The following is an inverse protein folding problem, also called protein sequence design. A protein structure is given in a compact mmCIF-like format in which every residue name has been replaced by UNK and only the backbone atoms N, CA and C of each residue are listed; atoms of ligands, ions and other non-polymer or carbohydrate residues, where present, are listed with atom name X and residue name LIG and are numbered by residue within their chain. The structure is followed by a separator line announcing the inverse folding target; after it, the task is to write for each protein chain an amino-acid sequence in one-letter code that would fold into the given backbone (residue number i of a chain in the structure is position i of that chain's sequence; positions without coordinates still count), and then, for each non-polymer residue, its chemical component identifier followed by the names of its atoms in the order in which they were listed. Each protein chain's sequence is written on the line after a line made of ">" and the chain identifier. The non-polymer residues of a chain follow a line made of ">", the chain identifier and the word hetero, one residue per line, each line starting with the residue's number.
data_IF_383384237987
#
_entry.id   IF_383384237987
#
_cell.length_a   1.000
_cell.length_b   1.000
_cell.length_c   1.000
_cell.angle_alpha   90.00
_cell.angle_beta   90.00
_cell.angle_gamma   90.00
#
_symmetry.space_group_name_H-M   'P 1'
#
loop_
_entity.id
_entity.type
_entity.pdbx_description
1 polymer ?
#
# COMPACT_ATOMS: atom_id res chain seq x y z
N UNK A 1 1.50 -6.62 -9.61
CA UNK A 1 1.26 -7.59 -8.15
C UNK A 1 -0.38 -8.00 -7.86
N UNK A 2 -0.79 -8.62 -8.90
CA UNK A 2 -2.03 -9.17 -8.77
C UNK A 2 -1.23 -10.32 -8.25
N UNK A 3 -2.52 -10.82 -7.41
CA UNK A 3 -2.41 -11.96 -6.40
C UNK A 3 -1.56 -12.22 -5.13
N UNK A 4 -1.02 -10.98 -4.90
CA UNK A 4 -0.27 -10.73 -3.73
C UNK A 4 -1.46 -10.82 -2.78
N UNK A 5 -0.65 -10.64 -1.31
CA UNK A 5 -1.40 -10.96 0.23
C UNK A 5 -0.95 -9.90 1.04
N UNK A 6 -1.83 -8.68 1.40
CA UNK A 6 -1.41 -7.40 2.62
C UNK A 6 -1.26 -8.15 3.26
N UNK A 7 0.06 -8.36 4.18
CA UNK A 7 0.08 -8.74 5.92
C UNK A 7 0.21 -8.01 6.98
N UNK A 8 0.88 -6.95 6.71
CA UNK A 8 0.80 -5.49 7.70
C UNK A 8 0.96 -4.23 7.37
N UNK A 9 0.50 -2.76 7.62
CA UNK A 9 1.33 -2.31 7.79
C UNK A 9 1.19 -1.66 8.86
N UNK A 10 3.09 -0.90 8.67
CA UNK A 10 3.56 -0.35 10.09
C UNK A 10 4.09 1.03 9.39
N UNK A 11 3.46 2.00 10.30
CA UNK A 11 3.56 4.07 10.47
C UNK A 11 4.84 4.07 11.74
N UNK A 12 5.98 4.58 10.40
CA UNK A 12 6.57 5.21 11.52
C UNK A 12 6.42 6.37 12.13
N UNK A 13 5.99 7.04 12.35
CA UNK A 13 5.40 8.66 13.40
C UNK A 13 7.19 9.54 13.33
N UNK A 14 8.48 8.87 13.39
CA UNK A 14 9.62 10.13 13.63
C UNK A 14 10.47 10.30 11.70
N UNK A 15 10.20 9.10 11.45
CA UNK A 15 10.36 8.97 10.19
C UNK A 15 9.49 9.45 8.95
N UNK A 16 8.47 9.70 9.28
CA UNK A 16 6.92 9.89 8.29
C UNK A 16 7.01 8.51 7.65
N UNK A 17 7.16 7.14 7.82
CA UNK A 17 7.38 6.18 7.29
C UNK A 17 6.16 5.09 7.07
N UNK A 18 5.65 4.59 6.10
CA UNK A 18 4.61 3.61 5.72
C UNK A 18 5.41 2.25 5.41
N UNK A 19 5.58 1.55 5.68
CA UNK A 19 6.05 0.08 5.11
C UNK A 19 4.46 -0.68 5.12
N UNK A 20 4.68 -1.16 4.16
CA UNK A 20 3.44 -2.23 3.59
C UNK A 20 4.43 -3.94 3.18
N UNK A 21 3.86 -4.70 4.74
CA UNK A 21 5.01 -5.77 4.22
C UNK A 21 3.37 -7.01 3.45
N UNK A 22 3.89 -7.48 2.36
CA UNK A 22 3.34 -8.31 1.11
C UNK A 22 3.47 -9.87 0.99
N UNK A 23 2.91 -10.91 0.85
CA UNK A 23 3.52 -11.69 0.32
C UNK A 23 3.15 -11.94 -1.25
N UNK A 24 4.23 -12.33 -2.01
CA UNK A 24 4.29 -12.54 -3.37
C UNK A 24 3.12 -13.85 -3.84
N UNK A 25 3.32 -14.38 -5.09
CA UNK A 25 2.28 -15.67 -5.59
C UNK A 25 3.51 -16.48 -5.06
N UNK A 26 4.01 -16.55 -5.04
CA UNK A 26 5.84 -17.49 -4.59
C UNK A 26 5.42 -18.07 -2.96
N UNK A 27 4.99 -16.88 -2.35
CA UNK A 27 4.88 -16.98 -0.86
C UNK A 27 6.24 -16.23 0.04
N UNK A 28 6.91 -15.60 -1.66
CA UNK A 28 8.21 -14.68 -0.72
C UNK A 28 7.73 -13.57 0.06
N UNK A 29 8.10 -13.15 1.23
CA UNK A 29 7.90 -11.75 1.67
C UNK A 29 8.86 -10.53 1.23
N UNK A 30 7.71 -9.76 0.68
CA UNK A 30 8.14 -8.37 -0.23
C UNK A 30 7.25 -7.03 0.47
N UNK A 31 8.04 -5.94 0.83
CA UNK A 31 7.99 -4.45 0.85
C UNK A 31 7.61 -3.47 0.21
N UNK A 32 7.00 -2.76 0.14
CA UNK A 32 6.34 -1.79 -0.49
C UNK A 32 6.47 -0.12 0.46
N UNK A 33 7.48 0.23 0.34
CA UNK A 33 7.71 1.71 1.76
C UNK A 33 7.48 2.92 0.89
N UNK A 34 6.52 3.58 1.62
CA UNK A 34 6.47 4.93 1.60
C UNK A 34 7.08 5.58 2.08
N UNK A 35 7.92 6.77 1.72
CA UNK A 35 8.47 8.01 2.32
C UNK A 35 8.23 9.27 2.59
N UNK A 36 8.03 9.90 3.73
CA UNK A 36 7.74 11.31 3.72
C UNK A 36 6.32 11.20 3.49
N UNK A 37 5.45 10.32 4.02
CA UNK A 37 4.11 10.29 4.29
C UNK A 37 3.22 11.16 4.36
N UNK A 38 2.38 12.38 3.73
CA UNK A 38 1.62 13.25 3.99
C UNK A 38 0.05 12.46 4.57
N UNK A 39 -0.34 11.39 3.88
CA UNK A 39 -1.28 10.95 3.80
C UNK A 39 -1.80 9.36 4.09
N UNK A 40 -2.72 9.28 4.95
CA UNK A 40 -2.37 7.54 4.70
C UNK A 40 -4.03 7.43 5.13
N UNK A 41 -4.79 6.53 4.26
CA UNK A 41 -5.89 5.84 4.81
C UNK A 41 -6.41 4.58 4.28
N UNK A 42 -6.73 3.51 5.66
CA UNK A 42 -7.47 2.44 5.10
C UNK A 42 -8.52 2.09 5.33
N UNK A 43 -9.67 2.49 4.52
CA UNK A 43 -10.91 2.29 4.92
C UNK A 43 -11.28 0.80 5.10
N UNK A 44 -11.96 0.24 5.86
CA UNK A 44 -13.05 -0.94 6.18
C UNK A 44 -14.08 -0.77 6.05
N UNK A 45 -14.91 -0.22 4.93
CA UNK A 45 -15.73 -0.23 4.91
C UNK A 45 -16.83 -1.68 4.30
N UNK A 46 -16.35 -2.51 3.98
CA UNK A 46 -16.43 -4.12 3.71
C UNK A 46 -15.80 -4.72 4.62
N UNK A 47 -16.06 -6.03 5.08
CA UNK A 47 -15.70 -7.39 6.02
C UNK A 47 -14.87 -7.71 4.61
N UNK A 48 -13.48 -7.80 5.88
CA UNK A 48 -11.97 -8.32 5.17
C UNK A 48 -12.14 -9.38 5.28
N UNK A 49 -12.07 -10.39 4.49
CA UNK A 49 -11.99 -12.04 4.79
C UNK A 49 -10.67 -12.30 5.16
N UNK A 50 -10.54 -14.17 5.04
CA UNK A 50 -9.47 -14.34 6.14
C UNK A 50 -8.22 -14.71 5.11
N UNK A 51 -7.98 -13.77 4.11
CA UNK A 51 -6.55 -12.88 3.54
C UNK A 51 -7.10 -11.49 3.17
N UNK A 52 -6.17 -10.37 3.01
CA UNK A 52 -5.80 -9.33 2.52
C UNK A 52 -5.69 -9.47 0.93
N UNK A 53 -6.26 -9.81 -0.19
CA UNK A 53 -5.79 -9.85 -1.49
C UNK A 53 -5.96 -8.99 -2.18
N UNK A 54 -4.52 -8.36 -2.89
CA UNK A 54 -4.99 -7.31 -3.48
C UNK A 54 -5.35 -7.68 -5.05
N UNK A 55 -6.11 -6.84 -5.09
CA UNK A 55 -6.53 -7.15 -6.63
C UNK A 55 -5.93 -6.16 -7.70
N UNK A 56 -5.79 -4.72 -7.50
CA UNK A 56 -5.10 -3.82 -8.25
C UNK A 56 -4.51 -2.93 -7.86
N UNK A 57 -3.03 -2.46 -8.05
CA UNK A 57 -2.18 -1.20 -7.52
C UNK A 57 -2.23 -0.15 -8.58
N UNK A 58 -2.52 0.92 -8.24
CA UNK A 58 -2.36 2.41 -9.45
C UNK A 58 -1.29 3.13 -8.58
N UNK A 59 -0.74 3.76 -9.41
CA UNK A 59 0.31 4.25 -9.56
C UNK A 59 1.81 3.90 -8.81
N UNK A 60 2.53 4.54 -8.35
CA UNK A 60 2.80 5.58 -8.23
C UNK A 60 2.51 6.43 -8.88
N UNK A 61 1.97 7.54 -8.72
CA UNK A 61 1.83 8.57 -9.93
C UNK A 61 2.09 10.43 -9.52
N UNK A 62 2.53 10.75 -9.95
CA UNK A 62 3.03 12.29 -9.21
C UNK A 62 1.66 13.38 -9.55
N UNK A 63 1.95 13.83 -8.54
CA UNK A 63 0.84 15.31 -7.88
C UNK A 63 1.92 16.81 -8.37
N UNK A 64 0.84 17.39 -8.59
CA UNK A 64 1.26 18.55 -8.93
C UNK A 64 1.76 19.09 -7.78
N UNK A 65 1.62 18.89 -5.90
CA UNK A 65 2.62 19.37 -4.97
C UNK A 65 3.78 18.61 -4.59
N UNK A 66 3.80 18.02 -5.85
CA UNK A 66 5.00 17.18 -6.03
C UNK A 66 5.29 15.66 -4.75
N UNK A 67 4.91 15.69 -4.36
CA UNK A 67 4.08 14.07 -3.93
C UNK A 67 3.65 12.97 -5.00
N UNK A 68 3.55 12.00 -4.61
CA UNK A 68 3.46 10.64 -5.64
C UNK A 68 2.20 9.73 -4.74
N UNK A 69 1.39 9.43 -5.40
CA UNK A 69 -0.25 8.79 -4.69
C UNK A 69 -0.03 7.27 -5.17
N UNK A 70 -0.32 6.79 -4.45
CA UNK A 70 -0.68 5.25 -4.65
C UNK A 70 -1.86 4.50 -4.22
N UNK A 71 -2.37 3.80 -4.92
CA UNK A 71 -3.35 3.29 -4.35
C UNK A 71 -3.43 1.88 -4.32
N UNK A 72 -4.10 1.09 -3.70
CA UNK A 72 -4.37 -0.60 -3.50
C UNK A 72 -5.47 -1.02 -3.18
N UNK A 73 -6.06 -1.08 -4.21
CA UNK A 73 -7.84 -2.15 -3.96
C UNK A 73 -7.39 -3.56 -3.57
N UNK A 74 -8.04 -4.24 -2.01
CA UNK A 74 -7.84 -5.12 -1.86
C UNK A 74 -9.31 -5.82 -2.26
N UNK A 75 -9.07 -7.37 -1.96
CA UNK A 75 -10.62 -7.71 -2.45
C UNK A 75 -11.47 -7.81 -2.00
N UNK A 76 -12.43 -6.90 -0.76
CA UNK A 76 -12.85 -6.40 -0.33
C UNK A 76 -13.58 -5.20 -1.15
N UNK A 77 -12.82 -5.10 -2.11
CA UNK A 77 -13.63 -3.78 -2.82
C UNK A 77 -12.32 -2.41 -2.01
N UNK A 78 -12.38 -2.12 -0.71
CA UNK A 78 -11.89 -0.90 -0.36
C UNK A 78 -10.55 -0.72 -0.63
N UNK A 79 -10.28 0.34 -0.91
CA UNK A 79 -9.01 1.49 -1.50
C UNK A 79 -8.23 1.81 -0.46
N UNK A 80 -7.15 1.25 -0.41
CA UNK A 80 -6.02 1.82 0.53
C UNK A 80 -5.14 2.78 -0.24
N UNK A 81 -5.48 4.11 0.40
CA UNK A 81 -4.80 5.40 -0.37
C UNK A 81 -3.51 6.20 0.49
N UNK A 82 -2.36 5.82 -0.35
CA UNK A 82 -1.17 6.91 0.68
C UNK A 82 -0.45 7.86 -0.64
N UNK A 83 -0.19 9.05 0.12
CA UNK A 83 0.09 10.22 -0.59
C UNK A 83 1.63 10.69 0.38
N UNK A 84 2.67 10.41 -0.32
CA UNK A 84 3.87 10.54 -0.18
C UNK A 84 5.21 11.16 -1.22
N UNK A 85 6.20 11.40 -0.15
CA UNK A 85 7.28 12.27 -1.10
C UNK A 85 7.37 10.94 -2.13
N UNK A 86 7.85 9.87 -1.98
CA UNK A 86 8.48 8.82 -2.75
C UNK A 86 7.89 7.36 -2.49
N UNK A 87 8.21 6.57 -3.08
CA UNK A 87 7.86 4.82 -3.12
C UNK A 87 8.69 4.07 -3.11
N UNK A 88 9.46 3.66 -3.13
CA UNK A 88 10.03 1.79 -3.21
C UNK A 88 9.32 1.01 -3.46
N UNK A 89 9.07 0.24 -4.69
CA UNK A 89 8.29 -0.32 -4.95
C UNK A 89 8.80 -1.44 -5.15
N UNK A 90 8.62 -2.74 -5.03
CA UNK A 90 8.85 -4.11 -4.87
C UNK A 90 9.22 -4.24 -6.73
N UNK A 91 10.54 -5.37 -7.17
CA UNK A 91 10.61 -5.43 -8.34
C UNK A 91 10.25 -6.73 -9.01
#
# INVERSE_FOLDING_TARGET
>A
MHDWTLVSLLFDWKEARLTLALRNSNSDSVSLVAYGVVRFMVPKQNEWGGSVMVNRVTGPTQQPDGTEELQIEVQSGDVIQITAASFAVPS
#
